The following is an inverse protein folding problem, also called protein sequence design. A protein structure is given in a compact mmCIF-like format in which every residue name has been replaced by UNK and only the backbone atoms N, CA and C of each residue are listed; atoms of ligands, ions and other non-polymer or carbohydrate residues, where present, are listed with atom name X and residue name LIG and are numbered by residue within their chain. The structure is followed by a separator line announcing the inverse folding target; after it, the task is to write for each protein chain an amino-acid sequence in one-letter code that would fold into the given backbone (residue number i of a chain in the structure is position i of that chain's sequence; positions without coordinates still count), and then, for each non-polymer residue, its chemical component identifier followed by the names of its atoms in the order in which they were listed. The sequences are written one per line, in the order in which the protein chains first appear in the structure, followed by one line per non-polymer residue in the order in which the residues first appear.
data_IF_524665506322
#
_entry.id   IF_524665506322
#
_cell.length_a   1.000
_cell.length_b   1.000
_cell.length_c   1.000
_cell.angle_alpha   90.00
_cell.angle_beta   90.00
_cell.angle_gamma   90.00
#
_symmetry.space_group_name_H-M   'P 1'
#
loop_
_entity.id
_entity.type
_entity.pdbx_description
1 polymer ?
#
# COMPACT_ATOMS: atom_id res chain seq x y z
N UNK A 1 -13.84 -10.42 7.94
CA UNK A 1 -12.83 -9.35 7.31
C UNK A 1 -12.38 -8.33 8.13
N UNK A 2 -12.42 -8.54 9.19
CA UNK A 2 -12.25 -7.58 10.20
C UNK A 2 -11.40 -7.91 11.82
N UNK A 3 -11.10 -9.15 11.79
CA UNK A 3 -10.45 -9.11 12.94
C UNK A 3 -8.99 -9.63 12.65
N UNK A 4 -8.21 -9.13 11.38
CA UNK A 4 -6.91 -8.45 11.68
C UNK A 4 -6.73 -7.77 10.56
N UNK A 5 -7.16 -6.02 10.71
CA UNK A 5 -6.51 -4.66 10.20
C UNK A 5 -5.04 -4.95 10.10
N UNK A 6 -4.69 -5.95 9.62
CA UNK A 6 -3.30 -5.93 9.49
C UNK A 6 -2.54 -5.15 7.87
N UNK A 7 -2.88 -3.70 8.39
CA UNK A 7 -1.89 -2.89 7.31
C UNK A 7 -0.99 -2.19 7.99
N UNK A 8 0.11 -1.67 7.37
CA UNK A 8 1.42 -1.11 8.28
C UNK A 8 2.48 -1.25 7.50
N UNK A 9 2.87 -2.47 6.48
CA UNK A 9 3.86 -2.35 5.82
C UNK A 9 4.57 -1.26 5.30
N UNK A 10 4.15 0.04 4.95
CA UNK A 10 4.60 0.91 4.55
C UNK A 10 5.70 1.74 5.82
N UNK A 11 5.27 1.55 7.34
CA UNK A 11 6.29 1.98 7.91
C UNK A 11 6.80 0.62 8.41
N UNK A 12 6.75 -0.59 7.71
CA UNK A 12 7.69 -1.32 8.39
C UNK A 12 8.90 -1.43 7.02
N UNK A 13 8.34 -0.86 5.76
CA UNK A 13 8.80 -1.06 4.25
C UNK A 13 10.06 0.18 4.70
N UNK A 14 9.65 1.58 4.76
CA UNK A 14 10.26 2.35 5.23
C UNK A 14 11.39 2.27 6.17
N UNK A 15 10.83 1.65 7.46
CA UNK A 15 12.32 1.26 8.75
C UNK A 15 13.13 0.96 8.24
N UNK A 16 12.89 -0.45 7.36
CA UNK A 16 13.96 -1.58 6.92
C UNK A 16 14.79 -0.65 5.13
N UNK A 17 14.26 0.06 4.76
CA UNK A 17 14.54 1.05 4.11
C UNK A 17 15.78 1.92 4.49
N UNK A 18 15.78 2.47 6.02
CA UNK A 18 16.18 3.39 7.08
C UNK A 18 17.76 2.78 7.27
N UNK A 19 17.82 1.50 7.31
CA UNK A 19 18.70 0.45 7.66
C UNK A 19 19.43 -0.31 7.08
N UNK A 20 18.80 -0.30 5.91
CA UNK A 20 19.45 -1.29 4.72
C UNK A 20 20.97 -0.86 4.29
N UNK A 21 21.83 -2.53 3.97
CA UNK A 21 22.99 -2.18 3.61
C UNK A 21 23.37 -1.40 2.25
N UNK A 22 21.60 -1.62 1.53
CA UNK A 22 21.68 -0.96 -0.05
C UNK A 22 20.79 0.91 -0.05
N UNK A 23 21.17 1.07 1.04
CA UNK A 23 20.87 2.56 0.99
C UNK A 23 21.34 3.33 1.11
N UNK A 24 21.64 3.81 0.05
CA UNK A 24 23.06 5.15 -0.64
C UNK A 24 22.26 6.28 0.38
N UNK A 25 23.08 7.36 0.39
CA UNK A 25 23.08 9.10 0.24
C UNK A 25 23.55 9.57 -0.63
N UNK A 26 23.93 9.33 -1.61
CA UNK A 26 24.16 9.92 -2.91
C UNK A 26 22.85 9.68 -3.66
N UNK A 27 22.58 10.67 -4.48
CA UNK A 27 21.26 9.76 -5.57
C UNK A 27 21.96 9.19 -6.62
N UNK A 28 22.82 10.39 -7.00
CA UNK A 28 23.70 9.47 -8.26
C UNK A 28 23.80 8.58 -8.55
N UNK A 29 23.96 7.61 -7.21
CA UNK A 29 24.64 6.02 -6.82
C UNK A 29 23.34 5.47 -6.92
N UNK A 30 21.92 5.75 -6.70
CA UNK A 30 20.70 5.14 -6.79
C UNK A 30 20.29 4.79 -7.84
N UNK A 31 20.01 3.29 -7.94
CA UNK A 31 18.84 2.93 -8.92
C UNK A 31 18.06 2.73 -8.65
N UNK A 32 17.41 3.01 -7.29
CA UNK A 32 15.88 2.69 -7.43
C UNK A 32 15.62 3.92 -5.88
N UNK A 33 14.30 4.98 -6.08
CA UNK A 33 13.99 6.00 -4.96
C UNK A 33 12.43 5.56 -4.34
N UNK A 34 13.27 5.24 -2.96
CA UNK A 34 11.74 4.93 -2.02
C UNK A 34 10.79 6.36 -1.85
N UNK A 35 9.59 6.02 -2.48
CA UNK A 35 8.91 7.38 -1.90
C UNK A 35 8.09 6.95 -0.81
N UNK A 36 8.27 7.47 0.50
CA UNK A 36 8.31 7.07 1.97
C UNK A 36 6.69 7.87 1.87
N UNK A 37 5.43 7.47 1.74
CA UNK A 37 3.89 7.92 1.65
C UNK A 37 3.61 7.12 2.72
N UNK A 38 2.67 7.49 3.56
CA UNK A 38 1.77 7.00 4.45
C UNK A 38 0.81 7.19 4.27
N UNK A 39 -0.24 6.01 3.24
CA UNK A 39 -1.60 6.62 3.06
C UNK A 39 -2.56 5.00 3.06
N UNK A 40 -3.85 5.65 3.85
CA UNK A 40 -5.03 4.31 3.41
C UNK A 40 -5.69 4.47 2.53
N UNK A 41 -6.59 3.73 2.59
CA UNK A 41 -7.54 3.30 1.21
C UNK A 41 -8.45 3.77 2.59
N UNK A 42 -9.26 4.69 2.85
CA UNK A 42 -10.29 5.24 3.59
C UNK A 42 -11.60 4.86 3.04
N UNK A 43 -12.63 3.59 3.28
CA UNK A 43 -13.40 3.30 2.97
C UNK A 43 -14.54 2.64 4.26
N UNK A 44 -15.83 3.44 4.51
CA UNK A 44 -17.01 3.07 5.50
C UNK A 44 -18.05 2.91 4.66
N UNK A 45 -18.67 1.95 5.35
CA UNK A 45 -20.35 2.27 5.22
C UNK A 45 -20.95 2.76 6.11
N UNK A 46 -21.27 3.96 6.26
CA UNK A 46 -22.48 4.80 7.07
C UNK A 46 -23.65 4.21 6.91
N UNK A 47 -24.73 4.18 7.82
CA UNK A 47 -26.11 4.02 7.48
C UNK A 47 -26.87 4.65 6.80
N UNK A 48 -26.45 5.82 6.60
CA UNK A 48 -26.70 7.26 4.81
C UNK A 48 -26.00 6.81 4.07
N UNK A 49 -25.17 5.85 3.44
CA UNK A 49 -24.46 5.74 2.36
C UNK A 49 -22.85 4.91 2.96
N UNK A 50 -22.03 5.02 1.54
CA UNK A 50 -20.90 4.71 0.85
C UNK A 50 -20.26 5.94 1.17
N UNK A 51 -18.85 5.69 2.10
CA UNK A 51 -18.02 7.29 1.78
C UNK A 51 -16.75 6.94 1.66
N UNK A 52 -16.33 7.59 0.46
CA UNK A 52 -14.61 7.03 0.00
C UNK A 52 -14.19 8.10 -0.09
N UNK A 53 -13.03 7.96 0.53
CA UNK A 53 -11.74 9.13 0.55
C UNK A 53 -10.75 9.26 -0.09
N UNK A 54 -10.88 8.37 -1.19
CA UNK A 54 -10.35 8.52 -2.48
C UNK A 54 -9.62 9.67 -3.00
N UNK A 55 -10.43 10.99 -2.90
CA UNK A 55 -10.37 12.12 -3.67
C UNK A 55 -8.88 12.89 -2.53
N UNK A 56 -9.33 12.51 -1.50
CA UNK A 56 -8.33 12.85 -0.39
C UNK A 56 -7.07 11.98 -0.85
N UNK A 57 -7.14 10.91 -0.73
CA UNK A 57 -5.82 10.19 -1.11
C UNK A 57 -5.14 10.68 -2.40
N UNK A 58 -5.93 10.99 -3.48
CA UNK A 58 -5.77 11.45 -4.91
C UNK A 58 -4.88 12.79 -5.36
N UNK A 59 -5.19 13.29 -4.13
CA UNK A 59 -4.63 14.99 -3.96
C UNK A 59 -3.11 14.94 -3.47
N UNK A 60 -3.56 13.52 -2.04
CA UNK A 60 -1.86 13.63 -1.29
C UNK A 60 -0.84 13.17 -2.42
N UNK A 61 -1.22 12.27 -3.10
CA UNK A 61 -0.19 11.34 -3.65
C UNK A 61 0.08 12.42 -5.08
N UNK A 62 -1.12 13.43 -5.40
CA UNK A 62 -0.71 14.29 -6.69
C UNK A 62 0.44 15.50 -6.06
N UNK A 63 0.14 16.18 -5.07
CA UNK A 63 1.02 16.96 -4.09
C UNK A 63 2.11 16.49 -3.84
N UNK A 64 2.48 15.25 -3.66
CA UNK A 64 3.44 14.54 -3.09
C UNK A 64 4.23 14.63 -4.08
N UNK A 65 3.89 13.84 -5.34
CA UNK A 65 4.86 13.28 -6.82
C UNK A 65 5.01 14.81 -7.17
N UNK A 66 4.76 16.14 -6.94
CA UNK A 66 4.71 17.38 -7.74
C UNK A 66 5.71 17.59 -6.88
N UNK A 67 5.82 17.52 -5.69
CA UNK A 67 7.07 17.99 -4.63
C UNK A 67 7.95 17.57 -4.88
N UNK A 68 8.19 16.02 -4.92
CA UNK A 68 9.33 15.04 -5.10
C UNK A 68 10.25 15.72 -6.63
N UNK A 69 9.53 15.95 -8.11
CA UNK A 69 9.10 16.94 -8.95
C UNK A 69 10.24 17.52 -9.12
N UNK A 70 9.49 18.53 -8.35
CA UNK A 70 10.16 19.77 -8.34
C UNK A 70 11.54 20.38 -7.22
N UNK A 71 11.61 19.45 -6.39
CA UNK A 71 12.34 19.23 -5.56
C UNK A 71 13.20 18.40 -5.78
N UNK A 72 13.49 17.37 -6.45
CA UNK A 72 14.66 16.56 -6.56
C UNK A 72 14.68 15.92 -8.15
N UNK A 73 15.35 16.06 -9.07
CA UNK A 73 15.27 15.68 -10.58
C UNK A 73 15.62 14.67 -10.87
N UNK A 74 15.33 13.27 -10.24
CA UNK A 74 15.40 12.22 -10.54
C UNK A 74 13.50 11.49 -10.78
N UNK A 75 12.79 12.01 -10.97
CA UNK A 75 11.65 11.28 -10.98
C UNK A 75 11.35 11.75 -12.00
N UNK A 76 11.59 13.07 -13.21
CA UNK A 76 11.42 12.96 -14.57
C UNK A 76 12.75 12.11 -14.96
N UNK A 77 13.57 11.97 -14.63
CA UNK A 77 14.81 12.02 -15.35
C UNK A 77 14.21 10.13 -15.99
N UNK A 78 13.76 8.92 -15.58
CA UNK A 78 13.25 7.94 -15.79
C UNK A 78 12.05 7.92 -15.73
N UNK A 79 11.03 8.85 -15.87
CA UNK A 79 9.49 9.17 -16.04
C UNK A 79 8.77 8.44 -14.90
N UNK A 80 9.31 8.42 -13.41
CA UNK A 80 9.29 7.63 -12.31
C UNK A 80 9.02 6.25 -12.40
N UNK A 81 9.97 5.34 -13.39
CA UNK A 81 9.70 4.33 -13.45
C UNK A 81 10.93 3.37 -12.34
N UNK A 82 11.50 4.08 -12.25
CA UNK A 82 12.16 3.73 -11.03
C UNK A 82 11.71 4.35 -9.73
N UNK A 83 10.79 4.68 -9.21
CA UNK A 83 10.48 5.44 -8.25
C UNK A 83 8.98 4.24 -7.70
N UNK A 84 9.66 3.66 -6.52
CA UNK A 84 8.74 2.93 -5.47
C UNK A 84 7.74 3.76 -4.89
N UNK A 85 6.33 3.33 -4.76
CA UNK A 85 5.28 3.70 -3.85
C UNK A 85 4.71 2.58 -3.33
N UNK A 86 4.47 2.98 -1.94
CA UNK A 86 3.76 1.84 -0.83
C UNK A 86 2.73 2.08 -0.86
N UNK A 87 1.34 1.55 -1.31
CA UNK A 87 0.03 1.39 -0.96
C UNK A 87 -0.20 0.01 -0.89
N UNK A 88 0.27 -0.04 1.08
CA UNK A 88 -0.14 -0.86 1.65
C UNK A 88 -1.76 -1.42 1.74
N UNK A 89 -2.68 -0.47 1.87
CA UNK A 89 -3.57 -0.46 2.20
C UNK A 89 -4.72 -0.87 1.26
N UNK A 90 -5.45 -2.14 1.32
CA UNK A 90 -6.51 -2.64 0.61
C UNK A 90 -6.46 -2.63 -1.56
N UNK A 91 -7.62 -1.41 -1.73
CA UNK A 91 -7.77 -1.52 -2.87
C UNK A 91 -6.67 -0.29 -3.09
N UNK A 92 -5.58 0.65 -2.49
CA UNK A 92 -5.53 2.07 -2.46
C UNK A 92 -4.33 1.79 -4.07
N UNK A 93 -3.71 0.64 -4.29
CA UNK A 93 -2.43 0.54 -5.21
C UNK A 93 -3.26 1.13 -6.55
N UNK A 94 -4.31 0.50 -6.95
CA UNK A 94 -4.80 0.65 -8.45
C UNK A 94 -6.16 1.51 -8.49
N UNK A 95 -6.94 2.00 -7.48
CA UNK A 95 -7.75 3.06 -7.32
C UNK A 95 -6.72 4.46 -7.43
N UNK A 96 -5.57 4.50 -6.95
CA UNK A 96 -4.56 5.49 -7.33
C UNK A 96 -3.71 5.43 -8.93
N UNK A 97 -3.24 4.34 -9.03
CA UNK A 97 -2.88 4.44 -10.17
C UNK A 97 -3.79 5.02 -11.41
N UNK A 98 -4.86 4.76 -11.37
CA UNK A 98 -6.36 5.26 -12.11
C UNK A 98 -6.37 6.42 -12.03
N UNK A 99 -6.17 6.98 -11.04
CA UNK A 99 -6.37 8.59 -11.22
C UNK A 99 -5.26 9.30 -10.87
N UNK A 100 -3.81 9.15 -10.59
CA UNK A 100 -2.49 9.67 -10.54
C UNK A 100 -1.78 9.41 -11.85
N UNK A 101 -2.03 9.82 -13.04
CA UNK A 101 -1.01 9.75 -14.51
C UNK A 101 0.50 9.94 -14.13
N UNK A 102 0.84 10.79 -13.20
CA UNK A 102 2.20 11.31 -12.66
C UNK A 102 2.59 10.08 -12.34
N UNK A 103 2.24 9.13 -11.71
CA UNK A 103 2.83 8.21 -11.10
C UNK A 103 2.51 6.71 -11.79
N UNK A 104 2.35 6.86 -12.87
CA UNK A 104 1.55 5.54 -12.91
C UNK A 104 2.55 5.13 -13.81
N UNK A 105 3.60 5.29 -14.22
CA UNK A 105 5.10 4.52 -14.50
C UNK A 105 5.78 3.84 -13.01
N UNK A 106 5.33 4.04 -11.79
CA UNK A 106 6.00 4.04 -10.75
C UNK A 106 5.97 2.28 -10.34
N UNK A 107 6.66 1.92 -9.53
CA UNK A 107 6.59 0.76 -8.92
C UNK A 107 5.61 0.49 -7.87
N UNK A 108 4.54 -0.53 -8.21
CA UNK A 108 3.79 0.32 -6.58
C UNK A 108 4.06 -1.16 -5.95
N UNK A 109 4.06 -0.83 -4.79
CA UNK A 109 4.26 -2.34 -3.57
C UNK A 109 2.75 -2.32 -2.84
N UNK A 110 2.24 -3.42 -3.05
CA UNK A 110 0.59 -3.35 -2.86
C UNK A 110 0.38 -5.11 -2.17
N UNK A 111 -0.59 -5.04 -1.10
CA UNK A 111 -0.95 -6.33 -0.78
C UNK A 111 -1.98 -7.76 -1.89
N UNK A 112 -2.60 -7.16 -2.79
CA UNK A 112 -3.32 -7.72 -3.58
C UNK A 112 -2.77 -8.26 -5.27
N UNK A 113 -1.80 -7.77 -5.85
CA UNK A 113 -0.95 -8.52 -7.11
C UNK A 113 -2.13 -8.37 -8.07
N UNK A 114 -2.01 -9.25 -9.09
CA UNK A 114 -2.57 -9.05 -10.59
C UNK A 114 -4.03 -9.80 -10.38
N UNK A 115 -4.93 -9.67 -9.33
CA UNK A 115 -6.04 -10.15 -9.29
C UNK A 115 -7.32 -9.20 -9.97
N UNK A 116 -8.11 -10.09 -10.03
CA UNK A 116 -9.24 -9.37 -10.73
C UNK A 116 -10.05 -8.18 -10.26
N UNK A 117 -9.85 -8.31 -8.72
CA UNK A 117 -10.09 -7.61 -7.88
C UNK A 117 -9.83 -6.08 -7.73
N UNK A 118 -8.43 -6.40 -8.45
CA UNK A 118 -7.37 -5.09 -8.94
C UNK A 118 -7.63 -4.02 -10.26
N UNK A 119 -8.31 -4.68 -10.87
CA UNK A 119 -8.75 -4.04 -12.33
C UNK A 119 -7.75 -3.78 -13.45
N UNK A 120 -7.02 -4.25 -13.38
CA UNK A 120 -5.41 -4.45 -13.89
C UNK A 120 -4.60 -3.37 -13.70
N UNK A 121 -4.49 -2.65 -12.30
CA UNK A 121 -3.99 -1.99 -11.79
C UNK A 121 -2.59 -2.34 -11.06
N UNK A 122 -2.51 -3.54 -10.63
CA UNK A 122 -1.06 -4.20 -11.10
C UNK A 122 -0.75 -4.55 -12.04
N UNK A 123 0.97 -4.10 -12.28
CA UNK A 123 1.34 -4.27 -13.40
C UNK A 123 2.32 -5.67 -13.69
N UNK A 124 2.02 -6.67 -14.12
CA UNK A 124 2.81 -7.87 -13.85
C UNK A 124 4.13 -7.94 -14.07
N UNK A 125 4.93 -8.04 -13.20
CA UNK A 125 6.45 -8.36 -13.66
C UNK A 125 6.98 -7.15 -13.48
N UNK A 126 6.22 -5.84 -13.25
CA UNK A 126 6.74 -4.11 -12.19
C UNK A 126 5.99 -4.28 -11.25
N UNK A 127 5.19 -4.68 -10.74
CA UNK A 127 5.00 -3.88 -9.43
C UNK A 127 4.84 -5.45 -8.68
N UNK A 128 5.19 -4.98 -7.20
CA UNK A 128 5.60 -5.70 -6.22
C UNK A 128 4.52 -6.02 -5.02
N UNK A 129 4.34 -7.42 -4.88
CA UNK A 129 3.56 -7.80 -4.14
C UNK A 129 3.61 -7.68 -2.26
N UNK A 130 2.53 -7.52 -1.50
CA UNK A 130 3.96 -7.39 -0.32
C UNK A 130 3.05 -7.94 0.73
N UNK A 131 2.80 -8.85 1.19
CA UNK A 131 1.53 -9.41 2.04
C UNK A 131 1.38 -8.50 3.34
N UNK A 132 0.04 -8.72 3.86
CA UNK A 132 0.09 -7.71 4.70
C UNK A 132 0.60 -8.43 6.46
N UNK A 133 1.19 -7.33 7.20
CA UNK A 133 1.66 -7.62 7.95
C UNK A 133 1.53 -8.60 9.25
N UNK A 134 1.44 -9.81 9.06
CA UNK A 134 0.79 -10.74 10.62
C UNK A 134 1.62 -10.86 11.73
N UNK A 135 0.57 -10.01 12.51
CA UNK A 135 1.22 -9.68 13.68
C UNK A 135 0.62 -11.10 14.47
N UNK A 136 2.08 -11.93 14.52
CA UNK A 136 1.78 -13.31 15.28
C UNK A 136 1.26 -13.12 16.78
N UNK A 137 1.31 -11.98 17.57
CA UNK A 137 0.75 -11.60 19.14
C UNK A 137 -0.03 -10.10 19.44
N UNK A 138 -0.57 -9.75 18.74
CA UNK A 138 -1.86 -8.97 18.46
C UNK A 138 -2.97 -9.79 19.50
N UNK A 139 -3.19 -9.53 20.64
CA UNK A 139 -4.03 -10.07 21.43
C UNK A 139 -5.50 -9.66 20.72
N UNK A 140 -6.22 -10.49 20.19
CA UNK A 140 -7.11 -10.20 19.51
C UNK A 140 -8.26 -9.46 20.17
N UNK A 141 -8.34 -9.36 21.60
CA UNK A 141 -9.26 -8.58 22.46
C UNK A 141 -9.06 -7.02 22.22
N UNK A 142 -7.80 -6.02 22.15
CA UNK A 142 -7.40 -5.03 21.99
C UNK A 142 -8.31 -4.45 20.68
N UNK A 143 -8.69 -4.91 19.38
CA UNK A 143 -8.98 -4.00 18.19
C UNK A 143 -10.55 -4.45 18.56
N UNK A 144 -11.35 -5.80 19.19
CA UNK A 144 -12.88 -5.79 18.76
C UNK A 144 -13.52 -5.30 19.49
N UNK A 145 -14.16 -4.11 19.15
CA UNK A 145 -15.68 -3.48 19.57
C UNK A 145 -16.43 -4.32 18.79
N UNK A 146 -16.71 -5.24 18.39
CA UNK A 146 -17.21 -5.99 17.64
C UNK A 146 -17.71 -7.33 18.12
N UNK A 147 -18.05 -7.39 19.38
CA UNK A 147 -18.75 -8.79 19.87
C UNK A 147 -17.90 -10.34 20.28
N UNK A 148 -17.86 -10.31 21.61
CA UNK A 148 -18.40 -11.72 22.18
C UNK A 148 -18.49 -12.97 21.11
N UNK A 149 -17.24 -14.07 21.76
CA UNK A 149 -17.44 -15.51 21.61
C UNK A 149 -17.59 -16.16 19.79
N UNK A 150 -16.63 -17.28 19.75
CA UNK A 150 -16.91 -18.20 20.56
C UNK A 150 -15.06 -18.82 19.89
N UNK A 151 -14.78 -19.57 21.17
CA UNK A 151 -13.03 -20.25 21.07
C UNK A 151 -13.49 -22.24 20.57
N UNK A 152 -13.09 -22.02 18.95
CA UNK A 152 -12.44 -23.14 18.75
C UNK A 152 -11.50 -23.17 17.55
N UNK A 153 -10.53 -24.37 17.47
CA UNK A 153 -9.40 -24.64 17.63
C UNK A 153 -8.77 -23.92 16.09
N UNK A 154 -7.49 -23.52 17.20
CA UNK A 154 -6.62 -23.21 15.80
C UNK A 154 -6.46 -24.20 14.34
N UNK A 155 -6.30 -23.24 13.16
CA UNK A 155 -6.18 -23.92 11.81
C UNK A 155 -4.70 -23.25 11.71
N UNK A 156 -3.77 -23.92 11.11
CA UNK A 156 -2.52 -23.67 11.27
C UNK A 156 -1.78 -23.16 9.74
N UNK A 157 -3.13 -22.52 9.07
CA UNK A 157 -2.77 -22.15 7.38
C UNK A 157 -4.93 -21.53 7.15
N UNK A 158 -4.77 -20.38 7.33
CA UNK A 158 -6.07 -19.66 6.58
C UNK A 158 -5.74 -19.09 5.23
N UNK A 159 -5.83 -19.38 3.65
CA UNK A 159 -6.05 -18.52 2.79
C UNK A 159 -7.69 -18.68 2.33
N UNK A 160 -8.33 -17.42 2.20
CA UNK A 160 -9.48 -16.97 1.87
C UNK A 160 -8.99 -16.00 0.55
N UNK A 161 -9.21 -16.72 -0.56
CA UNK A 161 -9.22 -15.40 -1.86
C UNK A 161 -11.01 -15.47 -1.77
N UNK A 162 -10.96 -14.14 -2.17
CA UNK A 162 -12.76 -13.91 -2.34
C UNK A 162 -12.57 -14.36 -3.75
N UNK A 163 -13.79 -15.57 -4.53
CA UNK A 163 -14.01 -15.44 -5.74
C UNK A 163 -15.34 -14.35 -5.87
N UNK A 164 -14.63 -13.72 -6.91
CA UNK A 164 -16.00 -12.61 -7.71
C UNK A 164 -15.53 -12.62 -9.18
#
# INVERSE_FOLDING_TARGET
WQELDLWGEDVIIHRRALVSLYRVHDPEEADYFLVPLWISAAMWQMNWGFRDLLETGTRTVSECAEYVRTTWPFLDRHGGRDHLWVFGHDQGAWRIRARVPSIRAGIFLSPFGAGPAQRGGHLKGHDIVVPPVLYQSVALGLLNHAGRRKKTKQNLAFFQGKLN
#
